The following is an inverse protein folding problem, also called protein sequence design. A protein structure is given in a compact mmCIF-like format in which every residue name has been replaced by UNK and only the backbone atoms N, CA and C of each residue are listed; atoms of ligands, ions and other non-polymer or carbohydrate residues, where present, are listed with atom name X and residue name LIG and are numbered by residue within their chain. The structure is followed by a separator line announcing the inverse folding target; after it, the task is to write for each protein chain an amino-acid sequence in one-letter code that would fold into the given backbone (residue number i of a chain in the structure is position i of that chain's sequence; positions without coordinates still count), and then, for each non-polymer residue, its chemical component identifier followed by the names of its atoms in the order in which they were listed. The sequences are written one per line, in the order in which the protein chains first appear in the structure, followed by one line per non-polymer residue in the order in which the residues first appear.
data_IF_228819438611
#
_entry.id   IF_228819438611
#
_cell.length_a   1.000
_cell.length_b   1.000
_cell.length_c   1.000
_cell.angle_alpha   90.00
_cell.angle_beta   90.00
_cell.angle_gamma   90.00
#
_symmetry.space_group_name_H-M   'P 1'
#
loop_
_entity.id
_entity.type
_entity.pdbx_description
1 polymer ?
#
# COMPACT_ATOMS: atom_id res chain seq x y z
N UNK A 1 -28.77 4.39 14.78
CA UNK A 1 -27.84 5.36 14.24
C UNK A 1 -27.24 5.93 15.97
N UNK A 2 -25.94 5.43 15.71
CA UNK A 2 -25.08 5.92 17.48
C UNK A 2 -24.24 6.41 17.20
N UNK A 3 -24.77 7.78 17.84
CA UNK A 3 -23.36 8.88 17.91
C UNK A 3 -22.59 8.27 19.28
N UNK A 4 -21.57 8.62 19.50
CA UNK A 4 -20.78 8.42 20.23
C UNK A 4 -20.87 9.20 21.36
N UNK A 5 -21.07 8.91 22.28
CA UNK A 5 -21.15 10.09 23.57
C UNK A 5 -19.86 10.64 23.87
N UNK A 6 -19.81 11.95 23.73
CA UNK A 6 -18.72 12.40 24.34
C UNK A 6 -18.30 12.36 25.82
N UNK A 7 -17.13 11.78 26.42
CA UNK A 7 -16.79 12.30 27.74
C UNK A 7 -16.60 13.37 28.16
N UNK A 8 -17.72 14.00 28.72
CA UNK A 8 -17.75 15.77 29.02
C UNK A 8 -16.83 15.52 30.25
N UNK A 9 -15.87 14.86 30.88
CA UNK A 9 -14.88 15.54 31.81
C UNK A 9 -13.82 14.31 31.85
N UNK A 10 -12.93 15.28 31.62
CA UNK A 10 -10.92 14.44 31.33
C UNK A 10 -10.35 14.71 32.77
N UNK A 11 -10.64 15.48 33.54
CA UNK A 11 -9.52 15.61 35.01
C UNK A 11 -9.67 14.04 35.53
N UNK A 12 -10.35 13.13 35.78
CA UNK A 12 -9.67 11.74 36.50
C UNK A 12 -8.74 10.95 35.42
N UNK A 13 -8.71 11.24 34.20
CA UNK A 13 -7.73 10.69 33.15
C UNK A 13 -6.21 11.49 33.45
N UNK A 14 -6.06 12.54 33.44
CA UNK A 14 -4.99 13.18 33.55
C UNK A 14 -4.25 13.07 35.15
N UNK A 15 -5.35 13.12 36.16
CA UNK A 15 -4.83 12.91 37.96
C UNK A 15 -4.34 11.61 37.89
N UNK A 16 -4.74 10.25 36.93
CA UNK A 16 -4.06 9.31 36.55
C UNK A 16 -2.42 8.89 36.05
N UNK A 17 -2.80 10.33 34.65
CA UNK A 17 -1.62 10.17 34.11
C UNK A 17 -0.16 10.97 34.75
N UNK A 18 -1.02 11.67 35.69
CA UNK A 18 0.44 12.02 37.01
C UNK A 18 0.99 11.17 37.50
N UNK A 19 0.17 10.26 38.34
CA UNK A 19 0.35 9.35 39.52
C UNK A 19 1.13 7.92 38.55
N UNK A 20 1.41 7.77 37.50
CA UNK A 20 1.68 6.77 36.55
C UNK A 20 3.03 7.38 35.48
N UNK A 21 3.80 8.12 35.68
CA UNK A 21 4.81 8.68 34.35
C UNK A 21 5.04 7.71 33.71
N UNK A 22 4.94 6.63 34.02
CA UNK A 22 5.63 5.58 33.17
C UNK A 22 4.46 5.09 32.04
N UNK A 23 3.29 5.34 32.31
CA UNK A 23 2.39 4.60 31.39
C UNK A 23 2.02 5.92 30.54
N UNK A 24 2.44 5.83 29.28
CA UNK A 24 2.23 6.20 27.54
C UNK A 24 1.01 5.81 27.07
N UNK A 25 0.12 6.44 27.48
CA UNK A 25 -1.53 6.70 27.09
C UNK A 25 -1.68 7.06 25.64
N UNK A 26 -1.55 6.67 24.53
CA UNK A 26 -1.67 6.99 23.47
C UNK A 26 -2.61 7.46 23.00
N UNK A 27 -3.62 8.31 24.12
CA UNK A 27 -4.85 9.30 23.28
C UNK A 27 -4.07 10.52 22.78
N UNK A 28 -3.80 10.49 21.50
CA UNK A 28 -3.68 11.54 20.38
C UNK A 28 -4.85 11.89 20.09
N UNK A 29 -4.65 13.20 20.79
CA UNK A 29 -5.59 14.28 20.28
C UNK A 29 -4.80 15.22 19.23
N UNK A 30 -4.85 14.56 17.98
CA UNK A 30 -4.04 15.20 17.01
C UNK A 30 -2.96 14.22 16.43
N UNK A 31 -3.33 13.84 14.93
CA UNK A 31 -2.95 12.77 14.06
C UNK A 31 -1.38 12.49 13.96
N UNK A 32 -0.88 11.29 14.50
CA UNK A 32 0.01 11.22 13.68
C UNK A 32 0.56 9.09 14.19
N UNK A 33 -0.50 8.25 13.61
CA UNK A 33 -0.45 7.12 13.40
C UNK A 33 -0.22 6.61 12.00
N UNK A 34 0.87 6.35 11.51
CA UNK A 34 0.81 4.87 10.55
C UNK A 34 2.31 4.56 10.41
N UNK A 35 1.70 3.33 10.72
CA UNK A 35 3.10 2.34 9.53
C UNK A 35 2.35 1.62 9.10
N UNK A 36 1.38 1.87 8.24
CA UNK A 36 1.29 0.35 6.95
C UNK A 36 2.58 -0.29 6.74
N UNK A 37 3.20 -1.69 7.14
CA UNK A 37 4.17 -1.98 6.81
C UNK A 37 4.47 -2.94 5.86
N UNK A 38 4.58 -2.43 4.30
CA UNK A 38 4.28 -2.88 3.28
C UNK A 38 5.27 -3.91 3.25
N UNK A 39 5.64 -5.16 2.90
CA UNK A 39 6.09 -6.11 1.90
C UNK A 39 5.93 -6.37 0.71
N UNK A 40 5.15 -5.99 -0.15
CA UNK A 40 5.17 -6.33 -1.35
C UNK A 40 3.90 -5.12 -1.88
N UNK A 41 4.50 -4.71 -3.05
CA UNK A 41 3.87 -3.96 -4.27
C UNK A 41 4.10 -4.29 -5.49
N UNK A 42 3.56 -4.66 -6.37
CA UNK A 42 3.13 -5.27 -7.72
C UNK A 42 2.45 -4.51 -8.91
N UNK A 43 2.86 -4.41 -9.92
CA UNK A 43 2.16 -3.31 -10.90
C UNK A 43 2.03 -4.94 -11.96
N UNK A 44 1.20 -5.57 -12.98
CA UNK A 44 1.24 -6.79 -13.80
C UNK A 44 0.21 -6.31 -14.97
N UNK A 45 1.18 -6.32 -16.01
CA UNK A 45 0.49 -6.15 -17.25
C UNK A 45 -0.24 -7.79 -17.85
N UNK A 46 -1.89 -7.88 -17.85
CA UNK A 46 -2.30 -9.14 -17.69
C UNK A 46 -3.47 -8.69 -18.62
N UNK A 47 -3.14 -9.82 -19.42
CA UNK A 47 -3.98 -9.75 -21.22
C UNK A 47 -4.77 -8.32 -21.92
N UNK A 48 -5.16 -7.20 -21.11
CA UNK A 48 -6.19 -6.41 -21.85
C UNK A 48 -5.98 -5.73 -20.04
N UNK A 49 -5.65 -5.66 -18.96
CA UNK A 49 -5.47 -5.25 -17.94
C UNK A 49 -4.36 -4.90 -16.95
N UNK A 50 -4.09 -3.71 -16.11
CA UNK A 50 -3.17 -4.43 -15.12
C UNK A 50 -3.76 -4.36 -13.75
N UNK A 51 -2.82 -5.91 -13.26
CA UNK A 51 -3.30 -6.13 -12.15
C UNK A 51 -2.23 -5.85 -11.06
N UNK A 52 -2.50 -4.97 -9.91
CA UNK A 52 -2.26 -4.35 -8.76
C UNK A 52 -1.91 -5.37 -7.62
N UNK A 53 -0.93 -5.65 -7.17
CA UNK A 53 -0.78 -6.61 -5.89
C UNK A 53 -0.48 -6.06 -4.69
N UNK A 54 -0.63 -5.94 -3.25
CA UNK A 54 0.30 -5.39 -2.28
C UNK A 54 0.05 -6.43 -1.12
N UNK A 55 1.20 -6.62 -0.13
CA UNK A 55 0.71 -7.14 1.69
C UNK A 55 1.02 -6.54 2.31
N UNK A 56 0.71 -6.31 3.12
CA UNK A 56 0.51 -5.46 4.12
C UNK A 56 1.67 -7.07 5.63
N UNK A 57 2.73 -6.40 6.20
CA UNK A 57 2.59 -6.98 7.38
C UNK A 57 1.93 -6.99 8.61
N UNK A 58 1.47 -5.60 8.76
CA UNK A 58 1.24 -4.97 9.87
C UNK A 58 0.64 -3.26 9.10
N UNK A 59 -0.98 -2.87 9.87
CA UNK A 59 -1.69 -1.61 9.75
C UNK A 59 -1.42 -1.24 11.52
N UNK A 60 -1.83 0.21 10.97
CA UNK A 60 -2.31 0.77 12.49
C UNK A 60 -3.21 2.33 11.84
N UNK A 61 -4.45 2.22 11.96
CA UNK A 61 -5.76 3.24 12.00
C UNK A 61 -5.63 3.02 10.45
N UNK A 62 -5.37 1.81 9.65
CA UNK A 62 -5.72 2.24 8.11
C UNK A 62 -6.95 1.27 7.46
N UNK A 63 -7.88 2.99 7.22
CA UNK A 63 -9.13 2.92 6.69
C UNK A 63 -9.26 2.21 5.25
N UNK A 64 -8.01 2.62 4.65
CA UNK A 64 -7.59 1.79 2.90
C UNK A 64 -6.40 2.69 2.00
N UNK A 65 -6.85 2.26 0.90
CA UNK A 65 -5.75 2.67 0.06
C UNK A 65 -6.16 3.32 -1.19
N UNK A 66 -5.51 4.40 -1.99
CA UNK A 66 -5.13 4.59 -3.09
C UNK A 66 -4.31 4.13 -3.59
N UNK A 67 -4.91 3.46 -4.59
CA UNK A 67 -4.01 3.61 -6.18
C UNK A 67 -3.70 4.94 -7.64
N UNK A 68 -2.80 5.04 -7.57
CA UNK A 68 -2.13 6.13 -8.51
C UNK A 68 -1.92 5.82 -9.88
N UNK A 69 -2.06 5.98 -10.93
CA UNK A 69 -1.03 5.99 -11.96
C UNK A 69 -0.55 7.38 -12.69
N UNK A 70 0.59 6.96 -13.32
CA UNK A 70 1.28 8.08 -14.44
C UNK A 70 1.89 7.00 -15.47
N UNK A 71 1.97 7.99 -16.58
CA UNK A 71 2.58 7.53 -17.77
C UNK A 71 4.25 8.02 -17.64
N UNK A 72 4.57 8.95 -16.75
CA UNK A 72 5.90 8.45 -16.70
C UNK A 72 6.51 8.92 -15.08
N UNK A 73 7.46 8.38 -14.47
CA UNK A 73 8.26 7.88 -13.32
C UNK A 73 7.98 9.42 -12.40
N UNK A 74 8.16 9.94 -12.50
CA UNK A 74 8.03 11.56 -11.43
C UNK A 74 6.85 12.68 -12.09
N UNK A 75 5.91 11.88 -12.98
CA UNK A 75 4.97 12.82 -13.64
C UNK A 75 4.15 13.42 -12.85
N UNK A 76 2.72 13.59 -13.00
CA UNK A 76 1.58 13.68 -12.85
C UNK A 76 0.79 12.21 -12.02
N UNK A 77 0.93 11.59 -10.78
CA UNK A 77 -0.08 10.61 -10.52
C UNK A 77 -1.79 10.97 -10.69
N UNK A 78 -2.36 10.19 -11.13
CA UNK A 78 -4.17 10.68 -10.90
C UNK A 78 -4.91 8.75 -10.46
N UNK A 79 -5.31 9.29 -9.37
CA UNK A 79 -6.24 8.14 -8.53
C UNK A 79 -6.88 6.64 -9.91
N UNK A 80 -6.71 5.75 -9.59
CA UNK A 80 -7.17 5.13 -10.42
C UNK A 80 -8.24 4.50 -9.97
N UNK A 81 -8.58 3.67 -8.93
CA UNK A 81 -9.15 3.48 -7.84
C UNK A 81 -10.67 4.23 -7.74
N UNK A 82 -12.16 4.25 -8.03
CA UNK A 82 -12.90 5.03 -8.36
C UNK A 82 -13.29 5.18 -6.34
N UNK A 83 -13.41 4.17 -5.43
CA UNK A 83 -13.56 4.39 -4.26
C UNK A 83 -12.02 3.66 -3.80
N UNK A 84 -12.40 4.09 -2.38
CA UNK A 84 -10.84 4.08 -1.26
C UNK A 84 -10.91 1.82 -1.15
N UNK A 85 -9.86 1.54 -1.14
CA UNK A 85 -9.88 -0.20 -1.32
C UNK A 85 -9.83 -0.46 0.56
N UNK A 86 -10.69 -0.61 0.64
CA UNK A 86 -10.60 -0.69 2.13
C UNK A 86 -9.25 -1.28 3.25
N UNK A 87 -8.66 -1.06 3.86
CA UNK A 87 -8.01 -1.65 4.91
C UNK A 87 -8.21 -2.59 5.83
N UNK A 88 -7.54 -3.05 7.09
CA UNK A 88 -7.62 -4.15 7.96
C UNK A 88 -7.64 -3.12 9.12
N UNK A 89 -7.53 -1.77 9.25
CA UNK A 89 -7.83 -1.10 10.41
C UNK A 89 -6.45 -1.18 11.61
N UNK A 90 -6.16 -1.93 12.55
CA UNK A 90 -5.69 -2.21 12.98
C UNK A 90 -5.62 -3.77 13.32
N UNK A 91 -4.24 -3.99 12.53
CA UNK A 91 -3.83 -5.37 12.71
C UNK A 91 -2.19 -5.39 12.70
N UNK A 92 -1.53 -6.65 13.39
CA UNK A 92 -0.09 -7.12 13.21
C UNK A 92 -0.34 -8.35 12.20
N UNK A 93 -1.64 -8.93 11.72
CA UNK A 93 -1.27 -10.11 10.48
C UNK A 93 -1.00 -9.64 9.42
N UNK A 94 -0.35 -10.15 8.80
CA UNK A 94 0.03 -10.45 7.40
C UNK A 94 -1.87 -10.33 6.09
N UNK A 95 -2.03 -8.96 5.67
CA UNK A 95 -3.29 -8.73 5.02
C UNK A 95 -2.40 -8.80 3.44
N UNK A 96 -3.37 -9.49 2.17
CA UNK A 96 -3.36 -9.53 1.17
C UNK A 96 -4.51 -8.87 -0.09
N UNK A 97 -4.23 -7.96 -0.75
CA UNK A 97 -4.93 -7.11 -1.75
C UNK A 97 -4.73 -7.30 -2.72
N UNK A 98 -5.25 -6.86 -3.68
CA UNK A 98 -5.73 -6.55 -5.33
C UNK A 98 -6.52 -5.80 -6.01
N UNK A 99 -6.04 -5.37 -7.01
CA UNK A 99 -6.88 -3.99 -7.82
C UNK A 99 -6.73 -4.40 -9.09
N UNK A 100 -7.98 -4.16 -10.21
CA UNK A 100 -7.82 -4.65 -11.42
C UNK A 100 -7.62 -3.10 -11.99
N UNK A 101 -7.02 -2.47 -12.64
CA UNK A 101 -6.83 -1.11 -13.59
C UNK A 101 -7.12 -1.48 -14.94
N UNK A 102 -8.70 -1.96 -15.40
CA UNK A 102 -9.46 -2.24 -16.63
C UNK A 102 -9.27 -0.78 -17.50
N UNK A 103 -8.55 0.06 -16.83
CA UNK A 103 -8.32 1.53 -17.99
C UNK A 103 -6.89 1.88 -18.48
N UNK A 104 -6.10 0.69 -18.38
CA UNK A 104 -4.69 0.66 -18.73
C UNK A 104 -4.64 0.32 -19.88
N UNK A 105 -4.27 1.04 -20.98
CA UNK A 105 -4.04 1.01 -22.00
C UNK A 105 -2.93 0.06 -22.64
N UNK A 106 -3.23 -0.67 -23.53
CA UNK A 106 -2.00 -1.94 -23.63
C UNK A 106 -0.64 -1.25 -24.69
N UNK A 107 0.24 -1.62 -24.61
CA UNK A 107 1.61 -1.20 -25.35
C UNK A 107 2.00 0.70 -24.76
N UNK A 108 1.20 0.61 -23.68
CA UNK A 108 2.10 1.61 -22.32
C UNK A 108 2.69 1.36 -21.63
N UNK A 109 3.85 2.44 -20.90
CA UNK A 109 4.82 2.18 -19.91
C UNK A 109 3.98 2.79 -18.45
N UNK A 110 3.34 2.08 -17.56
CA UNK A 110 2.77 2.78 -16.43
C UNK A 110 3.64 2.83 -15.36
N UNK A 111 3.80 3.55 -13.85
CA UNK A 111 4.09 3.71 -12.80
C UNK A 111 3.05 3.92 -11.47
N UNK A 112 3.03 3.05 -11.11
CA UNK A 112 1.92 2.88 -10.31
C UNK A 112 2.42 3.44 -8.50
N UNK A 113 1.53 3.96 -8.09
CA UNK A 113 1.87 4.55 -6.54
C UNK A 113 1.15 3.74 -5.82
N UNK A 114 1.12 3.34 -4.35
CA UNK A 114 0.03 3.09 -3.41
C UNK A 114 0.26 4.36 -2.05
N UNK A 115 -0.60 4.85 -1.82
CA UNK A 115 -0.84 5.72 -0.52
C UNK A 115 -1.64 4.69 0.60
N UNK A 116 -1.67 4.54 1.58
CA UNK A 116 -2.90 4.55 3.16
C UNK A 116 -3.40 5.53 3.64
N UNK A 117 -4.67 5.69 3.93
CA UNK A 117 -4.99 6.88 4.88
C UNK A 117 -5.63 5.69 5.33
N UNK A 118 -5.73 6.87 6.84
CA UNK A 118 -6.48 6.75 8.12
C UNK A 118 -7.92 7.19 8.16
N UNK A 119 -7.93 6.30 9.36
CA UNK A 119 -9.91 6.71 9.90
C UNK A 119 -9.86 8.44 9.75
N UNK A 120 -8.93 9.13 10.17
CA UNK A 120 -9.02 10.52 10.46
C UNK A 120 -8.63 10.99 8.97
N UNK A 121 -8.28 10.69 7.82
CA UNK A 121 -7.88 10.97 6.19
C UNK A 121 -6.86 11.54 6.15
N UNK A 122 -6.04 11.18 6.97
CA UNK A 122 -4.63 11.45 7.31
C UNK A 122 -3.97 10.42 5.74
N UNK A 123 -2.97 10.78 5.17
CA UNK A 123 -2.49 10.25 3.83
C UNK A 123 -0.95 10.52 3.91
N UNK A 124 -0.56 8.70 3.17
CA UNK A 124 0.95 8.46 3.42
C UNK A 124 1.10 7.22 2.11
N UNK A 125 1.85 8.14 1.46
CA UNK A 125 3.06 7.17 0.02
C UNK A 125 3.54 6.37 0.92
N UNK A 126 3.29 4.99 0.28
CA UNK A 126 4.06 3.79 1.01
C UNK A 126 4.97 3.23 -0.30
N UNK A 127 4.87 3.43 -1.59
CA UNK A 127 5.76 2.52 -2.68
C UNK A 127 5.70 3.50 -4.19
N UNK A 128 5.96 3.37 -4.92
CA UNK A 128 6.40 3.39 -6.03
C UNK A 128 7.21 2.28 -6.73
N UNK A 129 5.88 1.65 -8.15
CA UNK A 129 6.98 0.33 -8.85
C UNK A 129 6.70 1.03 -10.62
N UNK A 130 7.10 0.60 -11.02
CA UNK A 130 6.96 0.68 -12.53
C UNK A 130 6.20 -0.90 -13.03
N UNK A 131 5.48 -0.30 -14.01
CA UNK A 131 4.70 -1.45 -14.63
C UNK A 131 5.41 -2.69 -15.22
N UNK A 132 5.20 -4.10 -14.48
CA UNK A 132 5.93 -5.15 -15.45
C UNK A 132 4.99 -5.73 -16.06
N UNK A 133 5.51 -5.95 -17.83
CA UNK A 133 4.83 -6.30 -19.10
C UNK A 133 4.89 -7.83 -18.90
N UNK A 134 3.90 -8.69 -19.83
CA UNK A 134 4.18 -10.23 -19.89
C UNK A 134 5.02 -10.19 -20.99
N UNK A 135 6.50 -10.52 -20.77
CA UNK A 135 7.33 -10.78 -21.49
C UNK A 135 6.94 -12.14 -22.52
N UNK A 136 6.31 -11.73 -23.52
CA UNK A 136 5.79 -13.03 -24.63
C UNK A 136 7.15 -13.31 -25.35
N UNK A 137 7.30 -14.70 -24.40
CA UNK A 137 8.94 -14.90 -24.92
C UNK A 137 8.51 -15.71 -26.47
N UNK A 138 9.06 -15.03 -27.18
CA UNK A 138 9.07 -14.93 -29.02
C UNK A 138 10.14 -14.13 -29.35
N UNK A 139 10.81 -13.40 -28.50
CA UNK A 139 12.08 -12.82 -29.13
C UNK A 139 13.38 -12.41 -28.19
N UNK A 140 13.33 -13.30 -27.30
CA UNK A 140 14.92 -13.54 -26.75
C UNK A 140 15.32 -14.96 -26.51
N UNK A 141 16.24 -15.70 -27.49
CA UNK A 141 16.59 -16.49 -27.71
C UNK A 141 17.35 -16.87 -26.65
N UNK A 142 17.15 -18.37 -26.57
CA UNK A 142 18.32 -19.50 -26.18
C UNK A 142 19.28 -18.99 -25.48
N UNK A 143 19.32 -19.35 -24.18
CA UNK A 143 20.33 -20.14 -23.22
C UNK A 143 21.97 -19.29 -23.50
N UNK A 144 22.65 -18.45 -22.30
CA UNK A 144 23.77 -19.55 -21.71
C UNK A 144 23.77 -19.40 -20.23
N UNK A 145 22.85 -20.53 -19.47
CA UNK A 145 23.88 -20.98 -18.21
C UNK A 145 24.76 -21.35 -18.13
N UNK A 146 25.84 -20.60 -17.15
CA UNK A 146 27.21 -21.32 -16.43
C UNK A 146 27.90 -22.94 -16.58
N UNK A 147 26.51 -23.30 -17.38
CA UNK A 147 26.65 -24.65 -16.84
C UNK A 147 27.43 -25.52 -18.32
N UNK A 148 27.34 -24.70 -19.43
CA UNK A 148 27.59 -25.28 -20.52
C UNK A 148 29.20 -24.91 -21.14
N UNK A 149 29.76 -24.17 -20.37
CA UNK A 149 31.17 -24.19 -20.13
C UNK A 149 32.02 -24.60 -19.64
N UNK A 150 31.76 -26.03 -18.97
CA UNK A 150 32.90 -26.39 -18.20
C UNK A 150 33.00 -28.22 -19.24
N UNK A 151 32.67 -28.60 -19.92
CA UNK A 151 32.87 -30.00 -20.78
C UNK A 151 33.74 -29.39 -21.88
N UNK A 152 35.40 -28.91 -21.99
CA UNK A 152 35.86 -29.94 -22.89
C UNK A 152 37.59 -29.10 -22.14
N UNK A 153 37.89 -30.26 -21.29
CA UNK A 153 39.07 -30.56 -21.01
C UNK A 153 39.52 -31.85 -21.29
#
# INVERSE_FOLDING_TARGET
MLEGNPIKNRNPLFDLLEKNPEVEIYLKWGGTALPVTLSFFRAEFIKTSVVIKWITESEIDNAGFYIYRSETRDGHFKVVNPHLIRGAGTTSERNTYTWNDATAKPNVTYYYRIEDVSHAGDRKQLATVRMRGNISVSAAKFTTTWADLKAHE
#
